data_IF_230517793380
#
_entry.id   IF_230517793380
#
_cell.length_a   1.000
_cell.length_b   1.000
_cell.length_c   1.000
_cell.angle_alpha   90.00
_cell.angle_beta   90.00
_cell.angle_gamma   90.00
#
_symmetry.space_group_name_H-M   'P 1'
#
loop_
_entity.id
_entity.type
_entity.pdbx_description
1 polymer ?
#
# COMPACT_ATOMS: atom_id res chain seq x y z
N UNK A 1 67.53 40.98 -39.28
CA UNK A 1 68.23 39.77 -39.54
C UNK A 1 66.86 39.21 -38.27
N UNK A 2 65.45 38.97 -38.15
CA UNK A 2 64.79 38.80 -37.05
C UNK A 2 64.42 37.09 -36.88
N UNK A 3 64.63 36.97 -35.74
CA UNK A 3 64.60 35.12 -35.45
C UNK A 3 63.02 35.34 -34.91
N UNK A 4 62.04 34.24 -35.64
CA UNK A 4 60.58 34.46 -35.49
C UNK A 4 60.72 33.22 -33.73
N UNK A 5 60.32 33.61 -32.98
CA UNK A 5 60.16 32.32 -31.82
C UNK A 5 58.83 31.63 -31.89
N UNK A 6 59.25 30.53 -32.26
CA UNK A 6 57.62 29.24 -32.53
C UNK A 6 57.11 29.35 -30.70
N UNK A 7 55.71 29.71 -30.36
CA UNK A 7 55.47 29.31 -29.49
C UNK A 7 54.47 28.26 -29.33
N UNK A 8 54.91 27.17 -29.06
CA UNK A 8 53.59 26.15 -29.30
C UNK A 8 53.25 25.91 -27.84
N UNK A 9 52.05 25.96 -28.12
CA UNK A 9 50.58 26.31 -27.04
C UNK A 9 50.36 24.75 -27.15
N UNK A 10 50.42 24.12 -25.81
CA UNK A 10 50.05 22.57 -25.88
C UNK A 10 48.69 22.69 -25.12
N UNK A 11 47.79 22.68 -26.16
CA UNK A 11 46.15 22.70 -25.42
C UNK A 11 45.77 21.03 -24.79
N UNK A 12 45.76 21.24 -23.70
CA UNK A 12 45.51 19.76 -22.70
C UNK A 12 44.15 19.85 -22.75
N UNK A 13 43.44 18.84 -23.60
CA UNK A 13 42.05 18.57 -23.10
C UNK A 13 42.03 18.17 -22.19
N UNK A 14 41.44 18.54 -20.81
CA UNK A 14 40.19 18.19 -20.07
C UNK A 14 39.59 17.68 -20.68
N UNK A 15 38.97 16.31 -20.48
CA UNK A 15 38.15 15.34 -20.49
C UNK A 15 37.33 15.28 -19.69
N UNK A 16 36.44 15.73 -18.95
CA UNK A 16 35.72 15.91 -17.47
C UNK A 16 35.16 14.35 -17.89
N UNK A 17 34.79 13.70 -17.57
CA UNK A 17 34.21 12.18 -17.40
C UNK A 17 33.32 12.69 -16.55
N UNK A 18 32.17 13.08 -16.67
CA UNK A 18 30.35 13.05 -16.36
C UNK A 18 30.04 11.41 -16.27
N UNK A 19 30.61 11.54 -14.96
CA UNK A 19 29.94 10.28 -14.15
C UNK A 19 28.45 9.91 -14.47
N UNK A 20 27.98 10.58 -15.52
CA UNK A 20 26.16 10.28 -15.79
C UNK A 20 25.69 9.02 -14.55
N UNK A 21 26.01 8.57 -13.12
CA UNK A 21 24.81 7.64 -12.52
C UNK A 21 23.44 7.44 -13.43
N UNK A 22 23.57 6.69 -14.11
CA UNK A 22 22.26 6.35 -14.71
C UNK A 22 21.15 6.34 -13.10
N UNK A 23 20.00 7.37 -13.24
CA UNK A 23 19.23 7.02 -11.66
C UNK A 23 18.62 5.55 -12.96
N UNK A 24 18.91 4.37 -12.21
CA UNK A 24 18.41 3.62 -11.94
C UNK A 24 16.68 3.78 -12.34
N UNK A 25 15.96 3.74 -13.12
CA UNK A 25 14.28 3.83 -13.31
C UNK A 25 13.66 3.00 -12.18
N UNK A 26 12.78 3.38 -12.09
CA UNK A 26 11.81 2.70 -10.81
C UNK A 26 11.41 1.50 -11.46
N UNK A 27 11.39 1.57 -12.89
CA UNK A 27 11.18 0.10 -13.80
C UNK A 27 12.67 -0.68 -13.34
N UNK A 28 13.53 -0.60 -13.72
CA UNK A 28 15.14 -1.43 -13.76
C UNK A 28 15.15 -2.11 -12.10
N UNK A 29 14.80 -0.75 -11.29
CA UNK A 29 14.26 -1.35 -10.23
C UNK A 29 13.51 -2.69 -9.58
N UNK A 30 12.61 -2.21 -10.22
CA UNK A 30 11.32 -3.32 -9.92
C UNK A 30 12.27 -4.76 -10.91
N UNK A 31 12.09 -4.43 -11.98
CA UNK A 31 13.01 -5.85 -12.32
C UNK A 31 14.06 -6.56 -11.44
N UNK A 32 15.00 -5.69 -10.93
CA UNK A 32 15.98 -5.84 -10.46
C UNK A 32 15.82 -6.60 -9.39
N UNK A 33 14.96 -6.30 -8.30
CA UNK A 33 13.55 -6.98 -7.67
C UNK A 33 13.32 -8.56 -7.49
N UNK A 34 12.55 -8.01 -8.89
CA UNK A 34 11.75 -9.27 -9.45
C UNK A 34 12.84 -10.29 -9.79
N UNK A 35 14.05 -10.23 -10.42
CA UNK A 35 14.63 -10.90 -10.59
C UNK A 35 15.75 -11.72 -9.68
N UNK A 36 15.83 -11.04 -8.55
CA UNK A 36 16.67 -11.83 -7.43
C UNK A 36 17.67 -10.65 -7.46
N UNK A 37 18.19 -9.79 -8.49
CA UNK A 37 19.32 -9.08 -8.43
C UNK A 37 19.88 -8.09 -7.50
N UNK A 38 19.08 -7.36 -6.79
CA UNK A 38 18.84 -6.75 -5.51
C UNK A 38 17.42 -7.26 -4.27
N UNK A 39 17.74 -7.03 -3.12
CA UNK A 39 17.38 -7.92 -2.40
C UNK A 39 16.05 -6.99 -1.85
N UNK A 40 14.64 -7.59 -1.81
CA UNK A 40 13.62 -6.30 -1.24
C UNK A 40 14.21 -6.25 0.15
N UNK A 41 14.22 -4.62 0.46
CA UNK A 41 13.71 -3.95 1.80
C UNK A 41 13.17 -3.53 2.48
N UNK A 42 12.49 -3.70 3.33
CA UNK A 42 10.95 -2.99 3.28
C UNK A 42 10.56 -3.21 4.69
N UNK A 43 9.38 -2.35 4.79
CA UNK A 43 8.83 -2.50 5.52
C UNK A 43 7.39 -2.37 5.40
N UNK A 44 6.80 -2.80 6.43
CA UNK A 44 4.78 -3.22 6.49
C UNK A 44 4.20 -1.76 6.97
N UNK A 45 3.00 -1.24 6.22
CA UNK A 45 2.23 -0.03 6.42
C UNK A 45 0.97 -0.85 6.81
N UNK A 46 1.05 -1.11 8.56
CA UNK A 46 0.54 -2.09 8.78
C UNK A 46 -0.96 -0.95 9.72
N UNK A 47 -1.94 -0.96 9.61
CA UNK A 47 -3.11 0.07 10.46
C UNK A 47 -3.21 0.67 9.49
N UNK A 48 -3.13 0.94 8.36
CA UNK A 48 -3.08 2.25 7.85
C UNK A 48 -4.14 1.91 6.62
N UNK A 49 -4.35 1.02 5.66
CA UNK A 49 -5.56 0.78 5.00
C UNK A 49 -6.52 -0.22 5.65
N UNK A 50 -6.03 -1.12 6.26
CA UNK A 50 -6.77 -2.07 7.44
C UNK A 50 -6.25 -1.79 8.96
N UNK A 51 -7.54 -0.92 9.84
CA UNK A 51 -6.91 0.00 10.91
C UNK A 51 -6.99 -1.18 11.67
N UNK A 52 -6.16 -1.46 13.20
CA UNK A 52 -5.55 -2.45 13.70
C UNK A 52 -5.55 -1.54 15.28
N UNK A 53 -6.47 -1.52 16.31
CA UNK A 53 -6.26 -0.80 17.46
C UNK A 53 -5.50 -0.82 18.20
N UNK A 54 -4.23 -1.78 18.20
CA UNK A 54 -3.37 -1.86 19.18
C UNK A 54 -2.12 -1.32 18.12
N UNK A 55 -2.34 -0.98 16.97
CA UNK A 55 -1.26 -0.42 16.16
C UNK A 55 -1.68 1.36 16.41
N UNK A 56 -3.05 1.27 16.29
CA UNK A 56 -3.04 2.64 16.47
C UNK A 56 -4.16 3.56 16.93
N UNK A 57 -3.92 2.93 18.60
CA UNK A 57 -5.27 3.19 19.56
C UNK A 57 -5.18 4.91 19.42
N UNK A 58 -4.06 5.66 19.37
CA UNK A 58 -4.51 7.09 19.43
C UNK A 58 -5.26 7.87 18.01
N UNK A 59 -5.58 7.01 16.61
CA UNK A 59 -6.73 7.39 15.65
C UNK A 59 -7.48 7.74 16.06
N UNK A 60 -7.90 8.31 15.03
CA UNK A 60 -9.49 9.15 14.93
C UNK A 60 -10.58 8.13 14.43
N UNK A 61 -9.77 6.93 14.02
CA UNK A 61 -10.65 6.04 13.27
C UNK A 61 -11.13 4.95 14.99
N UNK A 62 -10.88 5.48 16.11
CA UNK A 62 -11.40 4.79 17.45
C UNK A 62 -11.95 5.85 18.15
N UNK A 63 -12.31 6.68 17.83
CA UNK A 63 -13.30 7.82 18.30
C UNK A 63 -13.94 7.94 18.86
N UNK A 64 -14.57 7.40 20.30
CA UNK A 64 -15.69 6.96 20.92
C UNK A 64 -16.37 5.69 20.44
N UNK A 65 -15.45 4.71 20.43
CA UNK A 65 -15.76 2.80 20.23
C UNK A 65 -15.26 2.61 21.20
N UNK A 66 -16.37 1.91 22.16
CA UNK A 66 -15.56 1.06 22.99
C UNK A 66 -14.27 0.25 22.90
N UNK A 67 -13.75 -0.08 23.86
CA UNK A 67 -12.26 -0.46 23.83
C UNK A 67 -12.68 -2.17 23.30
N UNK A 68 -13.28 -2.69 23.81
CA UNK A 68 -14.17 -4.36 23.66
C UNK A 68 -14.75 -4.59 22.52
N UNK A 69 -15.36 -3.16 21.31
CA UNK A 69 -15.69 -3.11 20.71
C UNK A 69 -14.13 -2.69 19.11
N UNK A 70 -13.64 -1.88 19.99
CA UNK A 70 -12.63 -1.40 18.82
C UNK A 70 -11.35 -2.59 18.58
N UNK A 71 -11.10 -3.62 19.58
CA UNK A 71 -9.93 -4.77 19.93
C UNK A 71 -10.78 -5.66 19.09
N UNK A 72 -12.27 -5.32 17.83
CA UNK A 72 -12.66 -6.92 16.93
C UNK A 72 -12.43 -6.06 15.41
N UNK A 73 -12.06 -4.99 15.29
CA UNK A 73 -11.30 -4.23 13.97
C UNK A 73 -11.83 -3.81 13.21
N UNK A 74 -11.91 -2.97 12.59
CA UNK A 74 -12.67 -1.88 11.51
C UNK A 74 -14.00 -2.06 11.37
N UNK A 75 -14.64 -3.74 10.95
CA UNK A 75 -16.27 -4.16 10.72
C UNK A 75 -16.99 -3.66 11.84
N UNK A 76 -16.32 -4.00 13.13
CA UNK A 76 -17.35 -3.75 14.60
C UNK A 76 -17.03 -2.26 14.91
N UNK A 77 -15.86 -1.84 14.86
CA UNK A 77 -15.90 -0.20 14.88
C UNK A 77 -16.91 0.92 13.89
N UNK A 78 -17.04 0.18 12.59
CA UNK A 78 -17.80 0.87 11.78
C UNK A 78 -19.16 0.93 12.11
N UNK A 79 -19.53 -0.60 12.34
CA UNK A 79 -20.64 -0.62 12.97
C UNK A 79 -21.26 -0.02 13.73
N UNK A 80 -20.44 -0.27 15.00
CA UNK A 80 -20.87 0.68 16.09
C UNK A 80 -20.95 2.28 15.57
N UNK A 81 -20.64 2.98 14.73
CA UNK A 81 -19.98 4.26 14.77
C UNK A 81 -21.32 5.07 13.99
N UNK A 82 -21.69 3.98 13.06
CA UNK A 82 -22.25 4.25 11.60
C UNK A 82 -21.58 5.45 10.61
N UNK A 83 -21.94 5.94 9.48
CA UNK A 83 -21.54 6.48 8.16
C UNK A 83 -21.34 7.87 8.39
N UNK A 84 -21.90 8.17 9.84
CA UNK A 84 -22.07 10.06 9.95
C UNK A 84 -21.05 10.14 10.79
N UNK A 85 -20.75 9.28 11.61
CA UNK A 85 -19.46 9.33 12.56
C UNK A 85 -17.95 8.75 11.62
N UNK A 86 -17.80 7.58 11.96
CA UNK A 86 -17.19 6.75 10.95
C UNK A 86 -16.38 7.04 9.96
N UNK A 87 -17.24 7.39 8.85
CA UNK A 87 -16.39 7.90 7.17
C UNK A 87 -15.30 8.82 7.41
N UNK A 88 -15.76 10.75 8.02
CA UNK A 88 -14.81 11.00 8.09
C UNK A 88 -13.94 10.38 9.16
N UNK A 89 -13.65 9.70 10.24
CA UNK A 89 -13.27 9.66 11.45
C UNK A 89 -12.35 8.38 10.13
N UNK A 90 -12.01 7.43 9.97
CA UNK A 90 -11.19 6.61 9.02
C UNK A 90 -10.68 7.68 7.37
N UNK A 91 -11.38 8.60 7.41
CA UNK A 91 -11.29 9.16 6.06
C UNK A 91 -9.48 10.27 6.58
N UNK A 92 -9.98 11.21 8.53
CA UNK A 92 -8.62 11.33 8.48
C UNK A 92 -7.56 10.50 9.25
N UNK A 93 -7.96 9.29 9.71
CA UNK A 93 -6.68 8.66 9.80
C UNK A 93 -6.07 8.08 8.67
N UNK A 94 -6.53 7.91 7.35
CA UNK A 94 -5.93 7.20 6.48
C UNK A 94 -5.01 8.50 5.54
N UNK A 95 -5.45 10.02 5.70
CA UNK A 95 -4.72 11.08 5.34
C UNK A 95 -3.93 11.15 6.20
N UNK A 96 -3.84 11.01 7.04
CA UNK A 96 -2.96 11.35 8.66
C UNK A 96 -1.86 10.64 9.05
N UNK A 97 -2.17 9.52 8.94
CA UNK A 97 -1.56 7.97 9.36
C UNK A 97 -0.12 7.65 8.60
N UNK A 98 -0.22 7.69 7.31
CA UNK A 98 0.66 7.51 6.40
C UNK A 98 0.69 8.45 5.36
N UNK A 99 1.70 9.30 4.83
CA UNK A 99 1.96 10.40 3.87
C UNK A 99 2.64 9.86 3.56
N UNK A 100 2.79 10.79 2.12
CA UNK A 100 4.28 10.93 1.25
C UNK A 100 5.44 11.46 2.15
N UNK A 101 5.65 11.69 3.49
CA UNK A 101 6.65 12.06 4.24
C UNK A 101 7.59 10.57 4.60
N UNK A 102 6.42 9.49 4.89
CA UNK A 102 7.02 8.43 5.33
C UNK A 102 7.50 7.63 4.10
N UNK A 103 7.47 7.50 2.94
CA UNK A 103 7.58 7.12 1.85
C UNK A 103 9.07 8.27 1.66
N UNK A 104 9.14 8.99 1.76
CA UNK A 104 10.86 10.17 1.75
C UNK A 104 11.47 9.24 2.61
N UNK A 105 11.20 8.64 4.01
CA UNK A 105 11.66 8.79 4.92
C UNK A 105 12.15 7.01 5.09
N UNK A 106 11.43 6.13 4.38
CA UNK A 106 11.19 4.65 4.28
C UNK A 106 12.65 5.00 2.89
N UNK A 107 12.98 5.45 2.18
CA UNK A 107 13.63 5.42 1.03
C UNK A 107 15.06 6.29 1.87
N UNK A 108 15.25 7.20 2.72
CA UNK A 108 16.20 7.76 3.17
C UNK A 108 16.93 6.67 3.97
N UNK A 109 16.16 5.67 4.84
CA UNK A 109 16.07 4.54 5.39
C UNK A 109 16.91 3.41 4.30
N UNK A 110 17.61 3.74 3.73
CA UNK A 110 17.66 2.72 2.52
C UNK A 110 16.81 1.49 1.92
N UNK A 111 15.55 1.51 1.85
CA UNK A 111 14.78 0.61 1.90
C UNK A 111 13.95 0.98 0.52
N UNK A 112 13.69 -0.34 -0.22
CA UNK A 112 13.24 0.02 -1.32
C UNK A 112 11.86 -1.13 -2.01
N UNK A 113 11.49 -0.61 -0.88
CA UNK A 113 9.60 -1.70 -1.14
C UNK A 113 9.23 -1.14 0.00
N UNK A 114 7.72 -1.17 -0.09
CA UNK A 114 6.71 -2.01 1.10
C UNK A 114 5.75 -2.79 0.55
N UNK A 115 5.51 -3.14 1.39
CA UNK A 115 4.06 -3.75 1.88
C UNK A 115 2.46 -3.48 2.59
N UNK A 116 1.64 -3.30 1.69
CA UNK A 116 0.69 -2.20 2.26
C UNK A 116 -0.67 -3.23 1.76
N UNK A 117 -1.08 -3.76 3.13
CA UNK A 117 -1.94 -4.32 3.68
C UNK A 117 -3.85 -4.01 2.91
N UNK A 118 -4.55 -4.58 2.36
CA UNK A 118 -5.47 -3.76 1.84
C UNK A 118 -7.33 -5.35 2.41
N UNK A 119 -8.01 -4.50 2.76
CA UNK A 119 -9.49 -5.32 2.75
C UNK A 119 -10.43 -5.01 2.05
N UNK A 120 -11.15 -6.40 1.37
CA UNK A 120 -11.46 -6.58 0.39
C UNK A 120 -12.44 -5.30 -0.07
N UNK A 121 -13.24 -4.64 0.97
CA UNK A 121 -13.92 -3.80 1.02
C UNK A 121 -13.45 -2.12 0.34
N UNK A 122 -12.06 -2.21 0.11
CA UNK A 122 -11.39 -1.28 -0.78
C UNK A 122 -11.82 -1.36 -2.28
N UNK A 123 -12.05 -1.99 -2.16
CA UNK A 123 -12.90 -2.30 -4.25
C UNK A 123 -13.86 -1.33 -4.21
N UNK A 124 -14.62 -1.44 -3.17
CA UNK A 124 -16.21 -0.61 -3.14
C UNK A 124 -17.22 -1.37 -3.66
N UNK A 125 -17.22 -2.77 -3.96
CA UNK A 125 -17.96 -3.36 -4.79
C UNK A 125 -17.96 -4.78 -4.39
N UNK A 126 -19.30 -6.02 -4.85
CA UNK A 126 -19.10 -6.91 -4.11
C UNK A 126 -20.06 -7.48 -5.44
N UNK A 127 -19.55 -8.35 -6.06
CA UNK A 127 -20.31 -9.27 -7.55
C UNK A 127 -20.67 -10.24 -7.47
N UNK A 128 -20.74 -11.13 -6.01
CA UNK A 128 -21.12 -11.98 -5.91
C UNK A 128 -22.28 -12.25 -5.55
N UNK A 129 -23.03 -13.57 -5.12
CA UNK A 129 -24.38 -13.62 -4.44
C UNK A 129 -24.61 -14.52 -3.35
N UNK A 130 -25.26 -13.92 -2.86
CA UNK A 130 -25.73 -14.45 -1.09
C UNK A 130 -25.69 -14.05 0.02
N UNK A 131 -25.45 -14.64 1.12
CA UNK A 131 -25.83 -13.73 2.06
C UNK A 131 -24.82 -12.60 2.40
N UNK A 132 -24.83 -11.11 3.14
CA UNK A 132 -23.97 -10.71 3.50
C UNK A 132 -22.98 -9.85 2.27
N UNK A 133 -23.79 -9.89 1.18
CA UNK A 133 -23.22 -9.31 -0.28
C UNK A 133 -22.86 -7.94 0.21
N UNK A 134 -23.56 -7.14 0.98
CA UNK A 134 -23.52 -5.67 1.49
C UNK A 134 -22.91 -5.50 2.40
N UNK A 135 -22.09 -6.75 3.05
CA UNK A 135 -20.80 -6.25 4.12
C UNK A 135 -19.84 -5.35 4.18
N UNK A 136 -19.52 -5.11 2.58
CA UNK A 136 -18.41 -4.06 2.35
C UNK A 136 -19.09 -2.59 2.54
N UNK A 137 -20.22 -2.54 2.34
CA UNK A 137 -20.80 -1.00 2.52
C UNK A 137 -20.83 -0.83 3.91
N UNK A 138 -20.73 -1.67 5.12
CA UNK A 138 -20.24 -1.69 6.55
C UNK A 138 -18.70 -0.23 6.30
N UNK A 139 -18.09 -0.90 5.92
CA UNK A 139 -16.44 -0.27 6.41
C UNK A 139 -16.53 1.17 5.85
N UNK A 140 -15.52 1.68 6.15
CA UNK A 140 -15.48 3.49 5.59
C UNK A 140 -14.89 3.33 4.23
N UNK A 141 -15.67 3.67 3.10
CA UNK A 141 -15.01 3.99 1.71
C UNK A 141 -13.64 4.78 1.72
N UNK A 142 -13.37 4.63 0.40
CA UNK A 142 -12.27 6.19 -0.17
C UNK A 142 -10.83 5.09 -0.05
N UNK A 143 -10.60 4.28 0.80
CA UNK A 143 -9.60 3.37 1.02
C UNK A 143 -8.65 3.71 -0.49
N UNK A 144 -9.35 3.30 -1.53
CA UNK A 144 -8.18 2.80 -2.66
C UNK A 144 -7.87 4.17 -3.32
N UNK A 145 -8.51 5.32 -3.43
CA UNK A 145 -7.85 6.88 -3.54
C UNK A 145 -6.41 6.82 -2.78
N UNK A 146 -5.76 6.55 -1.58
CA UNK A 146 -4.95 6.44 -1.05
C UNK A 146 -3.96 5.52 -1.26
N UNK A 147 -4.77 4.37 -1.69
CA UNK A 147 -3.73 3.35 -2.48
C UNK A 147 -3.10 3.96 -3.54
N UNK A 148 -3.63 4.79 -4.09
CA UNK A 148 -3.67 4.89 -5.65
C UNK A 148 -2.84 5.85 -5.67
N UNK A 149 -2.28 7.00 -4.67
CA UNK A 149 -1.33 7.62 -4.03
C UNK A 149 -0.13 7.43 -3.52
N UNK A 150 -0.23 6.24 -2.88
CA UNK A 150 1.25 5.00 -2.85
C UNK A 150 2.00 4.51 -4.00
N UNK A 151 0.73 4.36 -4.53
CA UNK A 151 1.75 3.25 -6.02
C UNK A 151 1.79 4.43 -7.04
N UNK A 152 0.85 5.77 -7.44
CA UNK A 152 0.97 6.61 -8.80
C UNK A 152 1.94 7.60 -8.37
N UNK A 153 1.82 7.74 -6.87
CA UNK A 153 2.42 9.47 -6.64
C UNK A 153 3.90 9.69 -5.80
N UNK A 154 3.89 8.73 -4.77
CA UNK A 154 4.97 8.85 -3.48
C UNK A 154 5.79 7.45 -3.94
N UNK A 155 5.46 6.11 -4.39
CA UNK A 155 6.12 5.18 -4.48
C UNK A 155 6.97 5.65 -5.40
N UNK A 156 6.79 6.36 -6.63
CA UNK A 156 6.78 6.98 -8.16
C UNK A 156 8.70 7.70 -7.17
N UNK A 157 7.73 8.91 -6.58
CA UNK A 157 8.32 9.92 -6.24
C UNK A 157 9.94 9.73 -5.22
N UNK A 158 9.64 8.70 -4.64
CA UNK A 158 10.79 8.19 -3.50
C UNK A 158 11.48 6.61 -3.54
N UNK A 159 11.37 6.45 -5.56
CA UNK A 159 11.79 5.01 -5.61
C UNK A 159 12.01 3.96 -4.76
N UNK A 160 10.57 3.68 -4.20
CA UNK A 160 9.70 2.55 -3.22
C UNK A 160 8.73 1.03 -4.29
N UNK A 161 8.61 0.51 -4.57
CA UNK A 161 7.88 -0.50 -5.21
C UNK A 161 6.97 -0.79 -4.04
N UNK A 162 5.49 -1.20 -4.45
CA UNK A 162 4.65 -1.55 -3.55
C UNK A 162 4.28 -2.70 -3.68
N UNK A 163 3.86 -3.44 -2.77
CA UNK A 163 3.85 -4.84 -2.70
C UNK A 163 2.42 -4.89 -2.14
N UNK A 164 1.29 -5.19 -2.95
CA UNK A 164 0.17 -4.91 -2.12
C UNK A 164 -0.25 -6.47 -1.55
N UNK A 165 -0.61 -6.53 0.16
CA UNK A 165 -1.45 -7.40 0.14
C UNK A 165 -2.18 -7.77 0.44
N UNK A 166 -3.26 -8.49 0.15
CA UNK A 166 -4.77 -8.66 0.53
C UNK A 166 -4.46 -9.19 1.51
N UNK A 167 -5.31 -8.55 2.70
CA UNK A 167 -4.70 -9.13 4.16
C UNK A 167 -5.77 -9.27 4.97
N UNK A 168 -7.72 -8.96 4.12
CA UNK A 168 -8.73 -9.26 4.72
C UNK A 168 -9.42 -9.59 3.83
N UNK A 169 -9.94 -10.85 3.81
CA UNK A 169 -10.59 -11.74 3.03
C UNK A 169 -12.56 -11.12 3.35
N UNK A 170 -13.29 -11.42 2.55
CA UNK A 170 -14.38 -11.50 2.54
C UNK A 170 -15.03 -12.77 4.04
N UNK A 171 -15.61 -12.72 4.49
CA UNK A 171 -15.88 -13.51 5.42
C UNK A 171 -14.90 -13.93 6.80
N UNK A 172 -13.42 -13.26 6.61
CA UNK A 172 -12.51 -13.31 7.29
C UNK A 172 -11.65 -14.75 6.80
N UNK A 173 -10.48 -14.61 6.73
CA UNK A 173 -9.56 -15.96 6.68
C UNK A 173 -9.10 -16.29 7.72
N UNK A 174 -9.27 -16.12 8.97
CA UNK A 174 -8.34 -16.08 10.47
C UNK A 174 -9.30 -15.76 11.40
N UNK A 175 -10.39 -15.08 11.57
CA UNK A 175 -11.46 -14.37 12.75
C UNK A 175 -10.48 -13.26 13.67
N UNK A 176 -9.29 -13.02 13.36
CA UNK A 176 -8.95 -12.17 13.66
C UNK A 176 -8.49 -10.70 13.62
N UNK A 177 -8.87 -9.72 14.21
CA UNK A 177 -9.24 -7.94 14.07
C UNK A 177 -8.50 -7.42 12.71
N UNK A 178 -7.28 -7.89 12.48
CA UNK A 178 -6.73 -7.75 11.35
C UNK A 178 -7.37 -8.15 10.31
N UNK A 179 -7.71 -9.10 10.11
CA UNK A 179 -8.84 -9.63 9.17
C UNK A 179 -9.78 -8.56 8.96
N UNK A 180 -10.73 -8.04 10.19
CA UNK A 180 -11.57 -7.47 10.07
C UNK A 180 -13.10 -7.86 9.83
N UNK A 181 -13.18 -9.24 10.61
CA UNK A 181 -14.44 -9.98 10.46
C UNK A 181 -15.71 -9.47 10.94
N UNK A 182 -16.80 -9.88 10.42
CA UNK A 182 -18.50 -9.71 10.55
C UNK A 182 -18.38 -9.87 12.01
N UNK A 183 -18.43 -11.18 12.14
CA UNK A 183 -18.08 -12.33 13.50
C UNK A 183 -16.80 -12.81 14.18
N UNK A 184 -16.59 -11.48 15.07
CA UNK A 184 -15.24 -11.79 15.50
C UNK A 184 -14.73 -13.36 16.06
N UNK A 185 -13.80 -13.56 15.71
CA UNK A 185 -13.66 -15.31 15.90
C UNK A 185 -13.40 -16.29 15.03
N UNK A 186 -14.77 -15.85 13.90
CA UNK A 186 -15.19 -16.83 13.05
C UNK A 186 -14.35 -17.03 11.47
N UNK A 187 -13.62 -17.53 11.03
CA UNK A 187 -13.30 -17.68 9.62
C UNK A 187 -13.77 -18.18 8.44
N UNK A 188 -14.67 -17.63 8.26
CA UNK A 188 -15.86 -17.65 6.99
C UNK A 188 -15.18 -17.85 5.54
N UNK A 189 -14.00 -17.36 5.33
CA UNK A 189 -13.69 -17.40 3.81
C UNK A 189 -13.41 -18.38 3.16
N UNK A 190 -12.65 -19.92 4.13
CA UNK A 190 -12.84 -21.02 3.30
C UNK A 190 -14.53 -21.68 3.02
N UNK A 191 -15.69 -21.26 4.30
CA UNK A 191 -16.99 -21.78 4.24
C UNK A 191 -17.89 -21.26 2.85
N UNK A 192 -17.93 -20.92 2.69
CA UNK A 192 -18.63 -19.79 1.22
C UNK A 192 -17.71 -20.26 0.15
N UNK A 193 -18.27 -20.12 -1.09
CA UNK A 193 -17.77 -20.02 -2.24
C UNK A 193 -17.82 -18.74 -2.89
N UNK A 194 -18.98 -18.05 -2.41
CA UNK A 194 -19.00 -16.42 -3.13
C UNK A 194 -18.01 -15.79 -2.31
N UNK A 195 -17.14 -16.03 -0.78
CA UNK A 195 -16.12 -15.42 0.29
C UNK A 195 -15.50 -15.42 -0.69
N UNK A 196 -14.61 -16.27 -1.14
CA UNK A 196 -13.41 -16.74 -1.79
C UNK A 196 -13.74 -15.78 -3.56
N UNK A 197 -14.49 -16.22 -4.18
CA UNK A 197 -15.29 -15.63 -5.69
C UNK A 197 -14.66 -14.27 -5.04
N UNK A 198 -15.10 -13.02 -4.14
CA UNK A 198 -15.24 -12.18 -4.10
C UNK A 198 -13.48 -11.95 -4.07
N UNK A 199 -12.81 -12.29 -3.26
CA UNK A 199 -11.53 -11.81 -3.20
C UNK A 199 -10.72 -12.26 -4.39
N UNK A 200 -10.80 -13.32 -5.18
CA UNK A 200 -10.56 -13.33 -6.57
C UNK A 200 -10.69 -11.92 -7.31
N UNK A 201 -12.04 -11.45 -7.01
CA UNK A 201 -12.66 -10.45 -8.42
C UNK A 201 -11.88 -9.19 -7.49
N UNK A 202 -11.82 -8.79 -6.35
CA UNK A 202 -11.18 -7.78 -5.86
C UNK A 202 -9.47 -7.71 -6.26
N UNK A 203 -8.73 -9.04 -6.20
CA UNK A 203 -7.51 -9.11 -6.45
C UNK A 203 -7.12 -9.28 -7.56
N UNK A 204 -8.14 -9.37 -8.38
CA UNK A 204 -8.01 -9.21 -10.15
C UNK A 204 -8.71 -7.87 -10.63
N UNK A 205 -9.26 -6.78 -9.79
CA UNK A 205 -9.12 -5.60 -10.08
C UNK A 205 -8.11 -5.14 -9.33
N UNK A 206 -7.82 -4.99 -8.28
CA UNK A 206 -6.45 -4.70 -8.32
C UNK A 206 -5.26 -5.02 -9.29
N UNK A 207 -4.76 -5.82 -9.38
CA UNK A 207 -4.11 -6.15 -10.80
C UNK A 207 -4.39 -5.50 -11.85
N UNK A 208 -5.47 -5.82 -12.21
CA UNK A 208 -6.09 -4.53 -13.62
C UNK A 208 -5.54 -3.40 -13.62
N UNK A 209 -5.84 -2.83 -12.18
CA UNK A 209 -5.76 -1.02 -11.89
C UNK A 209 -4.70 -0.70 -12.26
N UNK A 210 -3.44 -1.79 -11.86
CA UNK A 210 -2.02 -0.87 -10.68
C UNK A 210 -0.86 -1.98 -12.12
N UNK A 211 -1.11 -3.03 -12.79
CA UNK A 211 -0.59 -3.70 -13.55
C UNK A 211 0.77 -3.13 -14.19
N UNK A 212 -0.17 -1.53 -14.52
CA UNK A 212 1.03 -1.13 -15.34
C UNK A 212 1.68 0.31 -15.11
N UNK A 213 1.58 0.52 -13.79
CA UNK A 213 2.34 1.35 -13.00
C UNK A 213 3.95 0.81 -12.47
N UNK A 214 4.79 1.99 -12.46
CA UNK A 214 6.25 1.62 -12.01
C UNK A 214 6.59 1.40 -10.59
N UNK A 215 5.63 1.63 -9.74
CA UNK A 215 5.95 1.34 -8.34
C UNK A 215 5.20 0.04 -8.36
N UNK A 216 4.15 -0.51 -8.80
CA UNK A 216 3.32 -1.88 -8.42
C UNK A 216 4.24 -3.00 -8.19
N UNK A 217 4.82 -3.24 -7.23
CA UNK A 217 5.58 -4.82 -7.86
C UNK A 217 5.11 -5.92 -7.40
N UNK A 218 3.68 -6.22 -7.22
CA UNK A 218 2.83 -7.26 -7.86
C UNK A 218 2.00 -7.11 -6.61
N UNK A 219 1.00 -8.37 -5.83
CA UNK A 219 0.06 -8.45 -5.29
C UNK A 219 0.58 -10.20 -4.21
N UNK A 220 0.49 -10.35 -3.04
CA UNK A 220 0.21 -10.82 -1.97
C UNK A 220 -1.15 -11.28 -1.74
N UNK A 221 -1.43 -13.13 -1.72
CA UNK A 221 -2.70 -13.06 -1.34
C UNK A 221 -2.86 -13.81 -0.02
N UNK A 222 -3.45 -13.19 0.71
CA UNK A 222 -3.93 -13.62 2.30
C UNK A 222 -2.67 -14.03 3.34
N UNK A 223 -2.98 -13.50 4.51
CA UNK A 223 -1.80 -13.90 5.42
C UNK A 223 -2.95 -14.12 6.52
#
# INVERSE_FOLDING_TARGET
MQRQTCILLLFVSLFSISLSASIASLADLKKQVIDGKIPSRGVNLGGWLVAEKWMTGGSPAWNGVPDDIANKGEYSAMKYLGHEKGDPQFDEHRRTFITEQDFKEISEAGMNTVRLPVGYWIVGFDHTWGSDVDSWKVYAPGGLNYLDKAIREWGPAHNILVLISFHAAKGSQNGNDNSSPEVPGEADWFGYKENVNNSLDAVEFLAARYKDEAAFLGKFFLS
#
